data_IF_781655327226
#
_entry.id   IF_781655327226
#
_cell.length_a   1.000
_cell.length_b   1.000
_cell.length_c   1.000
_cell.angle_alpha   90.00
_cell.angle_beta   90.00
_cell.angle_gamma   90.00
#
_symmetry.space_group_name_H-M   'P 1'
#
loop_
_entity.id
_entity.type
_entity.pdbx_description
1 polymer ?
#
# COMPACT_ATOMS: atom_id res chain seq x y z
N UNK A 1 13.79 -34.69 -2.68
CA UNK A 1 13.96 -33.68 -3.54
C UNK A 1 12.32 -32.89 -3.47
N UNK A 2 12.81 -31.75 -3.68
CA UNK A 2 11.45 -31.18 -3.76
C UNK A 2 11.03 -31.16 -5.40
N UNK A 3 9.39 -30.61 -5.46
CA UNK A 3 9.19 -30.86 -6.44
C UNK A 3 8.75 -29.39 -7.33
N UNK A 4 9.32 -29.76 -8.84
CA UNK A 4 9.27 -28.37 -9.58
C UNK A 4 7.88 -27.71 -9.59
N UNK A 5 8.03 -26.47 -9.59
CA UNK A 5 6.65 -25.51 -9.53
C UNK A 5 7.01 -24.77 -10.90
N UNK A 6 5.99 -24.99 -11.92
CA UNK A 6 5.73 -24.21 -13.27
C UNK A 6 4.38 -22.98 -13.20
N UNK A 7 4.83 -21.70 -13.43
CA UNK A 7 3.94 -20.86 -13.36
C UNK A 7 2.90 -21.18 -14.76
N UNK A 8 1.45 -21.29 -14.42
CA UNK A 8 0.58 -21.31 -15.71
C UNK A 8 -0.20 -20.34 -14.98
N UNK A 9 -0.66 -19.20 -16.13
CA UNK A 9 -1.03 -18.59 -16.22
C UNK A 9 -2.66 -18.04 -15.80
N UNK A 10 -3.53 -19.51 -16.78
CA UNK A 10 -4.95 -19.84 -16.50
C UNK A 10 -5.14 -20.83 -15.86
N UNK A 11 -4.58 -21.25 -14.53
CA UNK A 11 -5.30 -22.16 -13.79
C UNK A 11 -4.56 -21.33 -12.57
N UNK A 12 -5.88 -22.23 -11.48
CA UNK A 12 -5.64 -21.78 -9.83
C UNK A 12 -4.63 -22.53 -9.66
N UNK A 13 -3.33 -21.60 -8.88
CA UNK A 13 -2.31 -22.65 -8.53
C UNK A 13 -1.74 -22.46 -6.51
N UNK A 14 -1.47 -23.91 -6.67
CA UNK A 14 -0.87 -23.35 -5.51
C UNK A 14 0.36 -23.30 -4.98
N UNK A 15 1.08 -22.89 -4.17
CA UNK A 15 2.77 -23.44 -3.71
C UNK A 15 2.75 -23.70 -2.46
N UNK A 16 2.94 -24.95 -2.03
CA UNK A 16 2.60 -25.65 -0.92
C UNK A 16 4.31 -26.30 -0.61
N UNK A 17 4.44 -26.85 0.39
CA UNK A 17 5.92 -26.96 1.32
C UNK A 17 6.45 -27.79 0.15
N UNK A 18 5.84 -28.80 -0.50
CA UNK A 18 6.86 -29.94 -1.57
C UNK A 18 7.35 -29.50 -2.35
N UNK A 19 7.71 -28.23 -2.95
CA UNK A 19 7.99 -27.25 -4.12
C UNK A 19 9.59 -26.65 -3.02
N UNK A 20 9.57 -26.69 -1.47
CA UNK A 20 10.75 -26.19 -0.81
C UNK A 20 10.78 -24.89 -1.81
N UNK A 21 11.96 -24.12 -1.58
CA UNK A 21 12.54 -22.76 -1.81
C UNK A 21 12.52 -23.00 -3.35
N UNK A 22 12.16 -21.72 -4.25
CA UNK A 22 12.56 -21.70 -5.86
C UNK A 22 12.58 -20.77 -6.30
N UNK A 23 13.68 -20.31 -7.07
CA UNK A 23 13.28 -19.10 -8.16
C UNK A 23 13.13 -20.10 -9.64
N UNK A 24 11.89 -19.54 -10.34
CA UNK A 24 11.25 -19.49 -11.44
C UNK A 24 11.87 -18.48 -12.11
N UNK A 25 11.51 -18.57 -13.59
CA UNK A 25 11.57 -17.65 -15.13
C UNK A 25 10.43 -18.05 -15.83
N UNK A 26 9.68 -17.03 -16.17
CA UNK A 26 8.65 -16.91 -16.84
C UNK A 26 9.23 -17.66 -18.56
N UNK A 27 7.90 -18.53 -18.60
CA UNK A 27 8.42 -19.12 -20.22
C UNK A 27 7.87 -17.54 -21.22
N UNK A 28 7.35 -17.16 -20.96
CA UNK A 28 6.87 -15.84 -21.80
C UNK A 28 6.28 -14.45 -20.23
N UNK A 29 5.34 -14.15 -19.35
CA UNK A 29 5.21 -13.57 -18.67
C UNK A 29 4.58 -14.31 -17.43
N UNK A 30 4.88 -13.52 -16.01
CA UNK A 30 4.25 -14.01 -14.67
C UNK A 30 2.63 -13.62 -14.50
N UNK A 31 2.15 -12.85 -15.71
CA UNK A 31 0.62 -12.64 -15.57
C UNK A 31 -0.07 -13.67 -15.20
N UNK A 32 -1.40 -13.55 -14.46
CA UNK A 32 -2.51 -14.12 -14.17
C UNK A 32 -3.66 -13.56 -14.50
N UNK A 33 -4.40 -14.69 -15.70
CA UNK A 33 -5.75 -14.66 -16.82
C UNK A 33 -7.10 -13.96 -15.36
N UNK A 34 -8.02 -13.38 -15.62
CA UNK A 34 -8.99 -12.93 -15.29
C UNK A 34 -9.64 -14.62 -14.68
N UNK A 35 -10.00 -14.21 -13.17
CA UNK A 35 -10.48 -15.64 -12.03
C UNK A 35 -9.99 -16.60 -12.03
N UNK A 36 -8.44 -16.37 -12.30
CA UNK A 36 -7.75 -17.27 -11.62
C UNK A 36 -6.70 -16.82 -10.53
N UNK A 37 -6.41 -17.69 -9.57
CA UNK A 37 -5.91 -17.08 -8.52
C UNK A 37 -4.88 -18.22 -8.55
N UNK A 38 -3.47 -17.50 -7.50
CA UNK A 38 -2.04 -18.11 -7.04
C UNK A 38 -2.44 -17.76 -5.22
N UNK A 39 -2.22 -19.21 -5.17
CA UNK A 39 -2.33 -19.77 -3.06
C UNK A 39 -0.64 -19.76 -2.84
N UNK A 40 -0.39 -19.77 -1.56
CA UNK A 40 0.72 -19.83 -0.97
C UNK A 40 0.37 -20.35 0.35
N UNK A 41 1.02 -21.36 0.47
CA UNK A 41 1.33 -21.99 2.19
C UNK A 41 2.36 -22.99 2.25
N UNK A 42 3.68 -22.58 2.21
CA UNK A 42 4.73 -23.04 1.86
C UNK A 42 5.59 -23.13 3.05
N UNK A 43 4.95 -22.56 4.58
CA UNK A 43 5.86 -22.50 5.94
C UNK A 43 6.95 -21.69 5.60
N UNK A 44 7.84 -21.64 5.54
CA UNK A 44 9.36 -20.78 5.10
C UNK A 44 9.65 -20.62 4.10
N UNK A 45 9.41 -21.53 2.99
CA UNK A 45 9.75 -21.66 1.83
C UNK A 45 9.67 -20.51 1.09
N UNK A 46 10.45 -20.00 0.57
CA UNK A 46 10.40 -18.86 -0.98
C UNK A 46 10.41 -19.04 -1.97
N UNK A 47 9.08 -18.48 -3.07
CA UNK A 47 9.20 -18.50 -4.44
C UNK A 47 9.60 -17.50 -5.11
N UNK A 48 10.42 -17.11 -5.45
CA UNK A 48 11.05 -16.17 -6.43
C UNK A 48 10.43 -16.34 -7.93
N UNK A 49 9.62 -15.16 -8.07
CA UNK A 49 9.19 -15.15 -9.44
C UNK A 49 10.50 -13.91 -9.76
N UNK A 50 11.78 -14.29 -10.90
CA UNK A 50 12.60 -13.56 -11.33
C UNK A 50 12.57 -13.33 -12.85
N UNK A 51 12.03 -11.89 -13.24
CA UNK A 51 12.11 -11.43 -14.66
C UNK A 51 13.23 -11.19 -15.33
N UNK A 52 14.52 -11.26 -14.76
CA UNK A 52 15.50 -10.63 -15.56
C UNK A 52 15.82 -11.87 -16.18
N UNK A 53 16.10 -13.31 -16.20
CA UNK A 53 16.57 -14.48 -17.53
C UNK A 53 15.65 -14.45 -18.53
N UNK A 54 15.25 -13.34 -18.69
CA UNK A 54 14.23 -13.10 -19.98
C UNK A 54 14.23 -12.06 -20.57
N UNK A 55 14.14 -12.06 -22.11
CA UNK A 55 14.32 -10.63 -22.82
C UNK A 55 12.79 -9.76 -23.38
N UNK A 56 11.95 -10.57 -22.80
CA UNK A 56 10.83 -10.82 -23.07
C UNK A 56 10.03 -9.36 -22.22
N UNK A 57 9.96 -8.23 -22.90
CA UNK A 57 9.47 -7.06 -22.32
C UNK A 57 8.18 -7.61 -21.44
N UNK A 58 7.33 -8.08 -22.07
CA UNK A 58 5.99 -8.85 -21.27
C UNK A 58 6.50 -9.29 -19.96
N UNK A 59 7.43 -9.96 -19.93
CA UNK A 59 8.20 -10.82 -18.38
C UNK A 59 7.84 -9.66 -17.39
N UNK A 60 8.53 -8.49 -17.80
CA UNK A 60 8.89 -7.33 -16.66
C UNK A 60 7.22 -6.43 -16.38
N UNK A 61 6.22 -6.64 -17.14
CA UNK A 61 5.12 -6.01 -17.12
C UNK A 61 4.17 -6.90 -16.39
N UNK A 62 3.67 -7.35 -15.54
CA UNK A 62 3.08 -8.35 -14.50
C UNK A 62 1.46 -7.41 -14.04
N UNK A 63 0.57 -8.13 -15.29
CA UNK A 63 -1.07 -7.86 -14.72
C UNK A 63 -1.49 -8.60 -14.35
N UNK A 64 -2.06 -8.38 -13.09
CA UNK A 64 -2.69 -9.36 -12.39
C UNK A 64 -4.37 -8.58 -11.85
N UNK A 65 -5.50 -9.17 -12.72
CA UNK A 65 -5.08 -10.19 -14.13
C UNK A 65 -4.66 -9.18 -15.34
N UNK A 66 -4.48 -10.13 -16.03
CA UNK A 66 -4.19 -9.91 -17.30
C UNK A 66 -5.10 -9.14 -17.99
N UNK A 67 -5.10 -7.90 -18.75
CA UNK A 67 -6.54 -7.91 -19.86
C UNK A 67 -6.69 -8.53 -20.60
N UNK A 68 -7.69 -9.12 -20.63
CA UNK A 68 -8.11 -10.51 -21.71
C UNK A 68 -9.35 -9.48 -22.85
N UNK A 69 -8.69 -9.12 -24.28
CA UNK A 69 -9.85 -9.02 -25.40
C UNK A 69 -11.09 -9.39 -25.62
N UNK A 70 -11.31 -11.00 -24.85
CA UNK A 70 -12.99 -11.84 -24.56
C UNK A 70 -13.01 -11.15 -23.30
N UNK A 71 -13.26 -9.84 -22.70
CA UNK A 71 -13.85 -9.53 -21.78
C UNK A 71 -15.46 -10.30 -21.58
N UNK A 72 -16.33 -9.64 -22.62
CA UNK A 72 -17.33 -10.55 -22.94
C UNK A 72 -17.98 -12.42 -23.16
N UNK A 73 -17.25 -12.79 -23.57
CA UNK A 73 -17.01 -14.32 -23.55
C UNK A 73 -17.00 -15.31 -22.25
N UNK A 74 -15.65 -14.63 -21.24
CA UNK A 74 -15.26 -15.23 -20.28
C UNK A 74 -16.48 -14.94 -18.87
N UNK A 75 -17.24 -13.73 -18.97
CA UNK A 75 -18.39 -13.31 -18.42
C UNK A 75 -19.32 -14.09 -18.05
N UNK A 76 -19.76 -14.33 -19.67
CA UNK A 76 -20.64 -14.87 -19.96
C UNK A 76 -20.72 -16.47 -20.41
N UNK A 77 -19.57 -16.96 -19.91
CA UNK A 77 -19.72 -18.70 -19.79
C UNK A 77 -19.14 -19.04 -18.08
N UNK A 78 -18.89 -18.25 -17.67
CA UNK A 78 -18.34 -18.43 -16.19
C UNK A 78 -18.95 -17.60 -15.08
N UNK A 79 -20.24 -16.57 -15.64
CA UNK A 79 -21.55 -16.16 -14.77
C UNK A 79 -22.93 -17.54 -14.78
N UNK A 80 -22.70 -18.81 -16.04
CA UNK A 80 -23.61 -19.79 -15.98
C UNK A 80 -23.38 -21.04 -15.13
N UNK A 81 -21.92 -21.22 -14.65
CA UNK A 81 -21.32 -22.69 -14.07
C UNK A 81 -20.74 -21.91 -12.72
N UNK A 82 -20.42 -21.53 -12.11
CA UNK A 82 -20.08 -20.91 -10.52
C UNK A 82 -20.53 -19.34 -10.06
N UNK A 83 -22.10 -19.56 -9.52
CA UNK A 83 -22.30 -18.29 -8.80
C UNK A 83 -21.34 -18.05 -7.50
N UNK A 84 -20.57 -19.11 -7.20
CA UNK A 84 -19.83 -19.31 -5.93
C UNK A 84 -18.12 -18.86 -5.68
N UNK A 85 -17.82 -18.98 -7.12
CA UNK A 85 -16.26 -18.73 -7.22
C UNK A 85 -16.37 -17.30 -6.88
N UNK A 86 -15.80 -16.94 -5.35
CA UNK A 86 -15.57 -15.25 -5.09
C UNK A 86 -14.20 -14.93 -6.23
N UNK A 87 -14.47 -14.21 -7.02
CA UNK A 87 -13.20 -13.84 -7.49
C UNK A 87 -12.59 -12.14 -7.15
N UNK A 88 -12.49 -12.75 -6.35
CA UNK A 88 -12.16 -11.86 -4.68
C UNK A 88 -10.68 -11.83 -4.31
N UNK A 89 -9.88 -13.19 -4.96
CA UNK A 89 -8.15 -13.28 -4.06
C UNK A 89 -7.40 -13.51 -5.07
N UNK A 90 -6.70 -12.69 -5.93
CA UNK A 90 -5.92 -13.12 -6.86
C UNK A 90 -4.13 -13.87 -6.09
N UNK A 91 -3.38 -12.80 -4.99
CA UNK A 91 -2.64 -13.04 -4.14
C UNK A 91 -3.05 -13.50 -2.93
N UNK A 92 -3.11 -14.71 -2.34
CA UNK A 92 -3.46 -15.13 -1.11
C UNK A 92 -2.16 -16.48 -0.59
N UNK A 93 -1.42 -15.57 0.56
CA UNK A 93 -0.75 -16.14 0.54
C UNK A 93 -0.84 -16.35 2.81
N UNK A 94 -1.46 -17.78 2.97
CA UNK A 94 -0.88 -18.04 4.30
C UNK A 94 0.23 -18.19 5.34
N UNK A 95 1.11 -18.79 4.08
CA UNK A 95 2.59 -19.43 4.99
C UNK A 95 3.57 -18.88 3.64
N UNK A 96 4.61 -18.62 4.26
CA UNK A 96 5.80 -18.60 3.34
C UNK A 96 5.95 -17.00 2.51
N UNK A 97 6.84 -16.91 1.65
CA UNK A 97 7.65 -16.02 1.37
C UNK A 97 7.07 -15.44 -0.37
N UNK A 98 6.79 -14.86 -0.70
CA UNK A 98 6.30 -14.62 -2.43
C UNK A 98 7.59 -13.33 -2.55
N UNK A 99 8.10 -13.34 -3.88
CA UNK A 99 9.06 -12.37 -3.95
C UNK A 99 9.32 -12.20 -5.66
N UNK A 100 8.88 -11.41 -6.45
CA UNK A 100 8.58 -11.10 -7.60
C UNK A 100 9.89 -9.95 -7.20
N UNK A 101 10.82 -9.73 -8.45
CA UNK A 101 11.98 -8.94 -8.42
C UNK A 101 12.10 -8.74 -10.04
N UNK A 102 13.02 -7.65 -10.26
CA UNK A 102 13.59 -7.81 -11.92
C UNK A 102 15.11 -6.95 -11.27
N UNK A 103 15.73 -6.65 -12.16
CA UNK A 103 17.33 -5.85 -11.95
C UNK A 103 16.75 -3.99 -12.16
N UNK A 104 17.94 -3.88 -12.34
CA UNK A 104 18.49 -2.04 -12.50
C UNK A 104 17.97 -2.25 -14.10
N UNK A 105 18.73 -2.68 -15.00
CA UNK A 105 18.42 -2.60 -16.48
C UNK A 105 16.83 -3.24 -16.79
N UNK A 106 16.31 -4.18 -15.95
CA UNK A 106 15.18 -4.82 -16.53
C UNK A 106 13.96 -4.59 -15.35
N UNK A 107 13.78 -3.46 -14.81
CA UNK A 107 12.69 -3.70 -13.52
C UNK A 107 12.03 -4.14 -13.70
N UNK A 108 10.72 -4.53 -12.73
CA UNK A 108 9.48 -5.03 -12.92
C UNK A 108 8.56 -3.48 -12.52
N UNK A 109 7.61 -3.88 -13.49
CA UNK A 109 6.35 -3.27 -13.59
C UNK A 109 4.87 -4.04 -12.99
N UNK A 110 4.53 -3.81 -12.23
CA UNK A 110 3.11 -4.55 -11.27
C UNK A 110 2.08 -3.90 -11.44
N UNK A 111 1.19 -4.39 -11.80
CA UNK A 111 0.11 -4.22 -11.79
C UNK A 111 -1.25 -4.99 -11.15
N UNK A 112 -2.16 -4.59 -9.96
CA UNK A 112 -3.03 -4.95 -9.90
C UNK A 112 -4.02 -4.42 -9.85
N UNK A 113 -5.17 -4.94 -10.67
CA UNK A 113 -6.53 -4.34 -10.72
C UNK A 113 -6.47 -2.68 -11.87
N UNK A 114 -5.60 -3.26 -12.89
CA UNK A 114 -5.47 -1.36 -13.72
C UNK A 114 -6.34 -1.48 -14.82
N UNK A 115 -7.02 -2.58 -15.44
CA UNK A 115 -7.89 -2.35 -16.07
C UNK A 115 -9.52 -3.23 -16.06
N UNK A 116 -9.47 -4.05 -15.21
CA UNK A 116 -10.20 -4.79 -14.66
C UNK A 116 -11.46 -3.99 -13.63
N UNK A 117 -13.11 -4.65 -13.19
CA UNK A 117 -13.97 -4.21 -12.33
C UNK A 117 -13.03 -4.31 -11.26
N UNK A 118 -12.53 -3.57 -10.39
CA UNK A 118 -11.66 -3.75 -9.03
C UNK A 118 -12.00 -4.87 -8.20
N UNK A 119 -11.70 -6.12 -8.34
CA UNK A 119 -12.04 -7.54 -7.46
C UNK A 119 -11.19 -8.05 -7.00
N UNK A 120 -9.82 -7.64 -7.60
CA UNK A 120 -9.24 -8.61 -7.06
C UNK A 120 -8.42 -8.38 -6.03
N UNK A 121 -7.78 -8.95 -5.39
CA UNK A 121 -6.98 -8.92 -3.48
C UNK A 121 -6.07 -9.37 -3.49
N UNK A 122 -5.02 -8.52 -2.83
CA UNK A 122 -4.01 -9.04 -1.84
C UNK A 122 -4.24 -9.44 -0.85
N UNK A 123 -3.93 -11.02 -0.40
CA UNK A 123 -4.52 -11.24 1.47
C UNK A 123 -3.01 -12.18 1.62
N UNK A 124 -2.84 -11.59 2.59
CA UNK A 124 -1.66 -11.69 3.42
C UNK A 124 -2.29 -12.09 4.90
N UNK A 125 -1.33 -13.17 5.76
CA UNK A 125 -2.32 -14.15 6.72
C UNK A 125 -1.03 -14.94 7.48
N UNK A 126 -1.24 -14.78 8.92
CA UNK A 126 -0.64 -15.65 9.53
C UNK A 126 0.85 -14.84 9.61
N UNK A 127 2.36 -15.37 9.06
CA UNK A 127 3.66 -14.86 9.01
C UNK A 127 4.37 -14.87 7.84
N UNK A 128 3.22 -14.93 6.71
CA UNK A 128 3.61 -14.45 5.25
C UNK A 128 4.15 -13.30 4.77
N UNK A 129 5.07 -13.56 3.70
CA UNK A 129 5.29 -12.09 3.09
C UNK A 129 5.30 -11.99 1.91
N UNK A 130 5.08 -10.83 0.97
CA UNK A 130 5.04 -10.49 -0.32
C UNK A 130 5.59 -9.39 -0.19
N UNK A 131 7.11 -9.57 -1.35
CA UNK A 131 7.99 -8.71 -1.55
C UNK A 131 7.83 -8.02 -3.46
N UNK A 132 7.61 -6.93 -3.36
CA UNK A 132 8.56 -6.39 -5.04
C UNK A 132 9.34 -5.68 -4.66
N UNK A 133 9.93 -6.23 -6.09
CA UNK A 133 11.35 -5.31 -5.35
C UNK A 133 12.15 -5.17 -6.65
N UNK A 134 13.13 -4.28 -6.41
CA UNK A 134 13.57 -3.29 -7.92
C UNK A 134 12.68 -3.39 -9.36
N UNK A 135 11.37 -2.65 -8.41
CA UNK A 135 10.75 -2.18 -9.56
C UNK A 135 10.50 -0.76 -10.21
N UNK A 136 10.01 -0.64 -11.54
CA UNK A 136 9.77 0.62 -11.63
C UNK A 136 8.54 1.46 -11.20
N UNK A 137 7.52 0.80 -11.84
CA UNK A 137 6.40 1.08 -11.58
C UNK A 137 5.56 -0.10 -10.45
N UNK A 138 4.84 0.30 -9.39
CA UNK A 138 3.46 -0.49 -8.97
C UNK A 138 2.33 0.34 -8.56
N UNK A 139 1.31 -0.61 -9.41
CA UNK A 139 0.13 0.31 -8.77
C UNK A 139 -1.17 -0.83 -8.78
N UNK A 140 -1.35 -0.62 -7.32
CA UNK A 140 -2.70 -1.11 -6.81
C UNK A 140 -3.64 -0.65 -6.87
N UNK A 141 -4.87 -1.09 -7.55
CA UNK A 141 -6.22 -0.56 -7.74
C UNK A 141 -7.36 -1.50 -6.78
N UNK A 142 -8.19 -0.93 -6.51
CA UNK A 142 -8.90 -1.68 -5.95
C UNK A 142 -10.38 -0.84 -5.72
N UNK A 143 -11.64 -1.84 -5.38
CA UNK A 143 -13.25 -1.39 -5.49
C UNK A 143 -13.87 0.15 -5.28
N UNK A 144 -13.72 0.75 -6.34
CA UNK A 144 -14.61 2.40 -6.05
C UNK A 144 -15.86 2.15 -5.60
N UNK A 145 -15.74 1.96 -4.22
CA UNK A 145 -17.11 1.57 -3.92
C UNK A 145 -17.50 3.03 -3.01
N UNK A 146 -18.67 3.47 -3.56
CA UNK A 146 -19.51 4.51 -3.10
C UNK A 146 -20.13 4.69 -2.04
N UNK A 147 -19.84 3.20 -1.55
CA UNK A 147 -20.81 2.57 -0.28
C UNK A 147 -20.01 2.88 0.84
N UNK A 148 -20.03 3.54 2.52
CA UNK A 148 -18.82 3.50 3.30
C UNK A 148 -18.34 2.60 3.84
N UNK A 149 -18.61 1.55 3.51
CA UNK A 149 -17.79 -0.01 3.86
C UNK A 149 -17.65 -0.74 2.41
N UNK A 150 -16.71 -0.98 1.55
CA UNK A 150 -16.04 -2.36 0.72
C UNK A 150 -16.70 -3.29 1.74
N UNK A 151 -16.91 -4.40 1.08
CA UNK A 151 -17.16 -5.46 1.99
C UNK A 151 -15.46 -6.03 2.60
N UNK A 152 -14.75 -6.26 1.61
CA UNK A 152 -12.98 -6.28 1.88
C UNK A 152 -12.13 -5.59 1.15
N UNK A 153 -11.08 -4.82 1.52
CA UNK A 153 -9.64 -3.97 1.29
C UNK A 153 -9.34 -5.01 0.00
N UNK A 154 -8.94 -4.22 -0.78
CA UNK A 154 -8.10 -4.63 -2.16
C UNK A 154 -6.72 -5.59 -1.53
N UNK A 155 -5.87 -4.20 -0.62
CA UNK A 155 -4.57 -5.46 0.26
C UNK A 155 -5.30 -5.29 1.82
N UNK A 156 -5.48 -6.69 2.20
CA UNK A 156 -5.58 -7.21 3.94
C UNK A 156 -4.09 -7.94 3.98
N UNK A 157 -3.61 -7.46 5.54
CA UNK A 157 -2.62 -7.97 5.53
C UNK A 157 -2.57 -8.36 6.94
N UNK A 158 -2.40 -9.25 7.51
CA UNK A 158 -2.92 -9.69 8.80
C UNK A 158 -2.17 -10.83 9.49
N UNK A 159 -2.18 -11.10 10.68
CA UNK A 159 -1.00 -11.78 11.80
C UNK A 159 0.18 -11.13 11.91
N UNK A 160 1.71 -11.87 11.85
CA UNK A 160 2.85 -11.37 11.59
C UNK A 160 3.25 -10.57 10.07
N UNK A 161 2.25 -10.83 9.06
CA UNK A 161 2.63 -11.09 7.96
C UNK A 161 3.20 -9.27 7.85
N UNK A 162 4.32 -9.66 6.02
CA UNK A 162 4.75 -8.30 5.73
C UNK A 162 4.80 -7.98 4.21
N UNK A 163 4.67 -6.89 3.93
CA UNK A 163 4.68 -6.58 2.63
C UNK A 163 5.55 -5.63 2.42
N UNK A 164 6.57 -5.57 1.41
CA UNK A 164 7.39 -4.80 0.92
C UNK A 164 7.43 -4.56 -0.81
N UNK A 165 7.06 -3.29 -0.47
CA UNK A 165 7.25 -2.94 -2.19
C UNK A 165 8.23 -1.41 -2.19
N UNK A 166 9.04 -1.99 -3.19
CA UNK A 166 10.65 -1.10 -3.53
C UNK A 166 10.30 -0.84 -4.54
N UNK A 167 9.97 0.04 -5.29
CA UNK A 167 10.25 1.13 -6.90
C UNK A 167 11.13 1.71 -6.96
N UNK A 168 12.43 1.92 -6.66
CA UNK A 168 13.17 2.79 -6.60
C UNK A 168 14.17 2.67 -7.94
N UNK A 169 14.17 1.93 -8.86
CA UNK A 169 14.98 2.31 -9.57
C UNK A 169 14.36 3.36 -10.96
N UNK A 170 15.30 4.16 -11.39
CA UNK A 170 15.64 5.24 -12.51
C UNK A 170 16.13 4.25 -13.66
N UNK A 171 15.16 4.81 -14.64
CA UNK A 171 15.44 4.43 -16.10
C UNK A 171 15.37 5.60 -16.75
N UNK A 172 16.53 5.96 -17.63
CA UNK A 172 17.02 7.02 -18.38
C UNK A 172 16.47 6.80 -19.89
N UNK A 173 14.98 7.23 -20.22
CA UNK A 173 14.71 7.32 -21.75
C UNK A 173 14.10 8.43 -22.43
N UNK A 174 14.95 8.57 -23.72
CA UNK A 174 14.76 9.56 -24.38
C UNK A 174 15.06 11.09 -24.53
N UNK A 175 16.21 11.12 -22.92
CA UNK A 175 16.61 12.40 -22.26
C UNK A 175 15.54 12.70 -21.22
N UNK A 176 15.08 11.55 -21.16
CA UNK A 176 14.05 11.84 -19.17
C UNK A 176 13.99 11.06 -18.22
N UNK A 177 13.99 10.97 -17.14
CA UNK A 177 14.59 10.22 -16.19
C UNK A 177 12.75 9.32 -15.54
N UNK A 178 12.75 8.57 -15.99
CA UNK A 178 11.64 8.14 -15.47
C UNK A 178 12.16 7.74 -13.95
N UNK A 179 11.73 7.99 -12.61
CA UNK A 179 11.83 7.62 -11.59
C UNK A 179 10.23 6.69 -10.97
N UNK A 180 11.19 5.91 -10.33
CA UNK A 180 10.20 4.76 -9.72
C UNK A 180 9.10 5.13 -9.32
N UNK A 181 7.87 4.44 -9.11
CA UNK A 181 6.51 5.23 -8.70
C UNK A 181 5.59 3.95 -8.11
N UNK A 182 4.96 4.32 -7.29
CA UNK A 182 3.80 3.55 -6.36
C UNK A 182 2.97 3.96 -6.65
N UNK A 183 1.45 3.64 -6.72
CA UNK A 183 0.31 3.89 -7.07
C UNK A 183 -0.64 3.47 -6.24
N UNK A 184 -1.52 4.01 -5.09
CA UNK A 184 -2.56 3.10 -4.42
C UNK A 184 -3.72 4.23 -5.14
N UNK A 185 -4.66 2.79 -5.71
CA UNK A 185 -6.09 4.10 -5.41
C UNK A 185 -7.15 2.69 -5.13
N UNK A 186 -6.92 2.43 -3.26
CA UNK A 186 -7.69 1.46 -2.88
C UNK A 186 -7.50 1.62 -1.77
N UNK A 187 -8.70 0.55 -0.84
CA UNK A 187 -9.06 0.37 0.54
C UNK A 187 -7.33 -0.61 0.31
N UNK A 188 -6.94 -0.41 2.18
CA UNK A 188 -5.47 -0.79 2.14
C UNK A 188 -6.03 -1.39 4.19
N UNK A 189 -5.83 -2.38 4.74
CA UNK A 189 -6.12 -3.36 6.02
C UNK A 189 -4.51 -3.13 6.32
N UNK A 190 -4.21 -3.31 7.54
CA UNK A 190 -3.27 -3.65 7.97
C UNK A 190 -3.64 -3.72 9.16
N UNK A 191 -3.44 -5.50 10.43
CA UNK A 191 -4.00 -5.52 11.28
C UNK A 191 -2.94 -6.62 12.59
N UNK A 192 -3.09 -6.38 13.44
CA UNK A 192 -2.45 -7.26 14.59
C UNK A 192 -0.89 -7.09 14.33
N UNK A 193 -0.12 -7.66 14.25
CA UNK A 193 1.69 -7.02 14.33
C UNK A 193 2.36 -7.46 13.07
N UNK A 194 1.64 -6.94 11.87
CA UNK A 194 1.93 -6.67 10.63
C UNK A 194 2.31 -5.60 9.67
N UNK A 195 3.22 -5.67 8.65
CA UNK A 195 3.84 -4.64 8.71
C UNK A 195 3.62 -4.20 7.34
N UNK A 196 3.78 -2.81 6.33
CA UNK A 196 4.04 -2.39 5.48
C UNK A 196 4.69 -1.69 4.96
N UNK A 197 5.95 -1.86 3.92
CA UNK A 197 6.68 -0.76 3.72
C UNK A 197 6.58 -0.46 1.76
N UNK A 198 6.58 0.94 1.87
CA UNK A 198 6.57 1.12 0.58
C UNK A 198 7.98 2.18 0.22
N UNK A 199 8.39 1.65 -0.68
CA UNK A 199 9.56 2.65 -0.71
C UNK A 199 10.31 3.01 -2.44
N UNK A 200 9.92 4.50 -2.64
CA UNK A 200 9.54 4.72 -4.30
C UNK A 200 10.27 6.27 -4.12
N UNK A 201 10.82 7.01 -5.38
CA UNK A 201 10.71 8.48 -5.61
C UNK A 201 9.35 9.07 -5.25
N UNK A 202 8.81 8.42 -5.52
CA UNK A 202 7.41 8.73 -5.66
C UNK A 202 6.14 8.27 -5.53
N UNK A 203 5.40 8.38 -4.24
CA UNK A 203 4.01 7.75 -3.70
C UNK A 203 3.40 8.60 -3.78
N UNK A 204 1.95 7.85 -4.78
CA UNK A 204 0.91 8.74 -5.20
C UNK A 204 -0.46 7.78 -4.62
N UNK A 205 -1.18 8.47 -3.59
CA UNK A 205 -2.42 7.68 -2.82
C UNK A 205 -3.51 8.48 -3.44
N UNK A 206 -4.41 8.07 -3.79
CA UNK A 206 -6.08 8.19 -4.27
C UNK A 206 -7.09 7.57 -3.88
N UNK A 207 -7.94 8.46 -3.61
CA UNK A 207 -9.19 7.60 -3.08
C UNK A 207 -9.10 6.75 -2.34
N UNK A 208 -8.01 6.47 -1.17
CA UNK A 208 -7.50 5.14 -0.84
C UNK A 208 -8.17 5.40 0.95
N UNK A 209 -8.57 4.43 1.47
CA UNK A 209 -8.58 4.40 3.34
C UNK A 209 -7.52 3.52 3.81
N UNK A 210 -6.31 3.69 4.24
CA UNK A 210 -5.23 3.37 4.71
C UNK A 210 -6.16 2.78 6.35
N UNK A 211 -5.78 1.33 6.36
CA UNK A 211 -6.56 0.94 7.91
C UNK A 211 -5.76 0.60 8.59
N UNK A 212 -4.84 1.11 9.71
CA UNK A 212 -4.29 0.28 10.61
C UNK A 212 -4.76 -0.22 12.24
N UNK A 213 -4.76 -1.04 12.34
CA UNK A 213 -5.33 -1.40 13.67
C UNK A 213 -4.32 -2.74 14.67
N UNK A 214 -4.27 -2.38 15.96
CA UNK A 214 -3.91 -3.30 16.68
C UNK A 214 -2.35 -2.99 16.68
N UNK A 215 -1.36 -3.51 16.58
CA UNK A 215 0.15 -3.04 16.68
C UNK A 215 0.66 -2.75 15.26
N UNK A 216 -0.34 -2.87 14.24
CA UNK A 216 -0.05 -3.00 12.99
C UNK A 216 1.05 -1.43 12.21
N UNK A 217 1.81 -1.59 11.69
CA UNK A 217 2.90 -0.59 11.15
C UNK A 217 3.14 -0.38 9.50
N UNK A 218 2.86 0.73 9.23
CA UNK A 218 3.74 1.36 8.22
C UNK A 218 3.82 2.21 8.06
N UNK A 219 5.16 2.18 6.82
CA UNK A 219 6.33 2.63 6.38
C UNK A 219 6.24 3.27 5.13
N UNK A 220 6.14 4.96 5.32
CA UNK A 220 6.40 5.21 3.85
C UNK A 220 7.34 5.94 3.55
N UNK A 221 8.68 4.69 2.95
CA UNK A 221 9.68 5.96 2.74
C UNK A 221 9.67 6.65 0.99
N UNK A 222 9.73 8.15 0.66
CA UNK A 222 9.68 8.60 -0.35
C UNK A 222 10.20 9.89 -0.29
N UNK A 223 10.83 10.42 -1.38
CA UNK A 223 11.08 11.98 -1.53
C UNK A 223 9.69 12.82 -1.93
N UNK A 224 8.48 12.19 -2.09
CA UNK A 224 7.31 12.79 -2.10
C UNK A 224 6.44 11.85 -2.38
N UNK A 225 5.28 12.36 -1.38
CA UNK A 225 3.95 11.75 -1.28
C UNK A 225 2.91 12.67 -1.40
N UNK A 226 2.06 11.48 -3.13
CA UNK A 226 0.59 12.92 -3.42
C UNK A 226 -0.04 12.12 -2.33
N UNK A 227 -1.19 12.77 -1.88
CA UNK A 227 -2.45 12.77 -1.27
C UNK A 227 -3.61 13.66 -2.15
N UNK A 228 -4.33 12.45 -2.88
CA UNK A 228 -5.46 13.25 -3.34
C UNK A 228 -6.68 12.45 -3.12
N UNK A 229 -7.79 13.27 -3.54
CA UNK A 229 -9.58 12.71 -3.19
C UNK A 229 -9.52 13.37 -4.72
N UNK A 230 -10.65 12.91 -5.44
CA UNK A 230 -11.31 13.57 -6.20
C UNK A 230 -12.67 14.37 -5.74
N UNK A 231 -13.07 15.51 -6.29
CA UNK A 231 -13.78 16.34 -5.61
C UNK A 231 -15.00 16.01 -6.73
N UNK A 232 -16.52 16.24 -6.01
CA UNK A 232 -17.34 16.17 -5.87
C UNK A 232 -17.96 17.91 -7.14
N UNK A 233 -19.10 17.98 -7.64
CA UNK A 233 -18.95 19.31 -8.13
C UNK A 233 -19.24 20.78 -7.15
N UNK A 234 -19.43 20.09 -6.03
CA UNK A 234 -19.77 21.26 -5.11
C UNK A 234 -18.11 21.45 -4.04
N UNK A 235 -16.87 20.37 -4.68
CA UNK A 235 -15.51 20.93 -3.86
C UNK A 235 -15.86 19.47 -2.30
N UNK A 236 -16.36 18.56 -2.77
CA UNK A 236 -16.60 17.36 -1.60
C UNK A 236 -15.69 16.25 -1.95
N UNK A 237 -15.07 15.72 -1.24
CA UNK A 237 -14.51 14.19 -1.45
C UNK A 237 -15.21 13.45 -1.79
N UNK A 238 -15.67 13.19 -3.03
CA UNK A 238 -15.88 11.71 -3.52
C UNK A 238 -15.77 10.60 -2.80
N UNK A 239 -14.65 10.17 -2.17
CA UNK A 239 -14.13 9.10 -1.39
C UNK A 239 -13.06 9.80 -0.42
N UNK A 240 -13.05 8.96 0.87
CA UNK A 240 -12.32 9.01 1.95
C UNK A 240 -10.75 8.51 1.61
N UNK A 241 -10.20 9.95 1.35
CA UNK A 241 -8.68 9.82 1.42
C UNK A 241 -7.67 10.21 2.57
N UNK A 242 -7.72 8.87 3.18
CA UNK A 242 -7.08 8.92 4.39
C UNK A 242 -6.59 7.95 5.35
N UNK A 243 -5.07 8.10 6.04
CA UNK A 243 -4.63 7.00 7.02
C UNK A 243 -5.63 6.68 8.23
N UNK A 244 -6.17 5.69 8.69
CA UNK A 244 -7.48 5.78 9.72
C UNK A 244 -6.58 4.60 10.97
N UNK A 245 -5.89 5.33 11.77
CA UNK A 245 -5.42 4.90 12.78
C UNK A 245 -6.65 4.79 13.81
N UNK A 246 -6.90 2.90 14.05
CA UNK A 246 -7.85 2.37 15.16
C UNK A 246 -6.84 2.20 16.45
N UNK A 247 -7.80 1.77 17.03
CA UNK A 247 -7.20 1.25 18.15
C UNK A 247 -6.36 0.06 18.59
N UNK A 248 -5.33 0.43 19.35
CA UNK A 248 -3.99 -0.29 19.69
C UNK A 248 -2.78 0.84 19.83
N UNK A 249 -1.76 -0.05 19.10
CA UNK A 249 -0.86 0.74 19.31
C UNK A 249 0.34 0.90 17.50
N UNK A 250 -1.06 1.16 16.69
CA UNK A 250 -0.42 1.26 15.33
C UNK A 250 0.52 2.77 14.92
N UNK A 251 1.45 2.42 13.75
CA UNK A 251 2.52 3.28 13.79
C UNK A 251 2.56 3.56 12.28
N UNK A 252 2.14 5.12 11.73
CA UNK A 252 2.39 5.26 10.70
C UNK A 252 3.57 6.24 10.51
N UNK A 253 4.56 5.50 10.02
CA UNK A 253 6.04 6.65 9.30
C UNK A 253 6.19 6.82 8.27
N UNK A 254 6.18 8.48 7.56
CA UNK A 254 5.97 9.26 6.37
C UNK A 254 7.48 9.50 6.44
N UNK A 255 8.41 8.91 5.96
CA UNK A 255 9.74 9.06 6.13
C UNK A 255 10.69 9.54 4.45
N UNK A 256 11.52 10.33 4.83
CA UNK A 256 12.05 11.35 4.23
C UNK A 256 13.09 9.94 3.30
N UNK A 257 12.97 9.99 2.04
CA UNK A 257 14.48 8.77 1.34
C UNK A 257 15.89 9.07 1.77
N UNK A 258 16.38 10.54 1.48
CA UNK A 258 17.42 10.60 1.32
C UNK A 258 17.85 11.93 2.80
N UNK A 259 16.98 12.37 3.21
CA UNK A 259 17.17 13.33 4.31
C UNK A 259 17.28 14.50 3.63
N UNK A 260 16.89 14.94 2.39
CA UNK A 260 16.94 16.28 1.61
C UNK A 260 15.53 17.00 1.37
N UNK A 261 14.74 15.78 0.92
CA UNK A 261 13.44 15.50 0.19
C UNK A 261 12.45 15.28 1.18
N UNK A 262 11.54 15.96 1.59
CA UNK A 262 10.75 15.35 2.24
C UNK A 262 8.90 14.86 2.12
N UNK A 263 8.46 13.59 2.61
CA UNK A 263 7.70 13.28 1.62
C UNK A 263 6.11 14.32 1.68
N UNK A 264 5.77 14.76 2.83
CA UNK A 264 4.71 15.67 2.34
C UNK A 264 5.76 17.41 2.33
N UNK A 265 5.12 17.88 1.41
CA UNK A 265 5.43 19.27 1.10
C UNK A 265 4.02 20.03 2.30
N UNK A 266 4.88 20.48 3.63
CA UNK A 266 3.35 21.11 4.25
C UNK A 266 3.40 22.09 3.83
N UNK A 267 3.78 23.15 2.92
CA UNK A 267 3.40 24.51 2.33
C UNK A 267 2.74 24.30 1.17
N UNK A 268 2.38 23.06 0.77
CA UNK A 268 1.06 22.73 -0.33
C UNK A 268 -0.32 22.50 0.22
N UNK A 269 -1.39 23.63 -0.42
CA UNK A 269 -2.52 24.00 0.22
C UNK A 269 -3.65 22.75 -0.16
N UNK A 270 -3.44 22.41 -1.54
CA UNK A 270 -4.40 21.37 -2.22
C UNK A 270 -4.61 19.57 -1.54
N UNK A 271 -3.93 19.53 -0.01
CA UNK A 271 -4.11 18.22 0.06
C UNK A 271 -5.47 17.96 1.44
N UNK A 272 -6.45 16.59 1.26
CA UNK A 272 -7.14 16.20 1.68
C UNK A 272 -7.28 17.45 3.29
N UNK A 273 -8.97 17.43 3.72
CA UNK A 273 -8.25 17.58 5.45
C UNK A 273 -8.70 16.22 5.49
N UNK A 274 -8.32 15.99 7.24
CA UNK A 274 -8.26 14.88 7.82
C UNK A 274 -7.86 13.77 7.45
N UNK A 275 -6.66 13.98 7.04
CA UNK A 275 -5.68 12.71 6.23
C UNK A 275 -5.40 11.57 7.50
N UNK A 276 -5.27 12.68 8.20
CA UNK A 276 -4.71 11.14 9.78
C UNK A 276 -6.06 11.41 10.50
N UNK A 277 -6.74 10.72 10.34
CA UNK A 277 -7.99 9.93 10.94
C UNK A 277 -7.42 8.67 12.28
N UNK A 278 -7.96 9.23 13.64
CA UNK A 278 -7.83 8.67 14.55
C UNK A 278 -9.36 8.17 15.12
N UNK A 279 -9.66 6.69 15.12
CA UNK A 279 -10.55 6.65 15.81
C UNK A 279 -11.01 6.47 17.13
N UNK A 280 -11.31 6.95 18.29
CA UNK A 280 -11.69 7.37 19.48
C UNK A 280 -12.85 6.19 20.04
N UNK A 281 -13.84 5.82 18.90
CA UNK A 281 -14.57 4.94 19.46
C UNK A 281 -13.98 3.28 19.83
N UNK A 282 -14.16 2.78 21.03
CA UNK A 282 -14.29 1.49 21.13
C UNK A 282 -12.71 1.30 22.31
N UNK A 283 -12.27 0.49 21.52
CA UNK A 283 -11.07 0.56 22.83
C UNK A 283 -9.84 1.51 22.74
N UNK A 284 -9.05 1.41 23.41
CA UNK A 284 -7.68 2.39 23.60
C UNK A 284 -7.09 2.53 22.27
N UNK A 285 -6.58 3.75 22.01
CA UNK A 285 -5.99 3.90 20.67
C UNK A 285 -4.58 4.67 21.72
N UNK A 286 -3.60 4.28 20.86
CA UNK A 286 -2.59 4.86 21.43
C UNK A 286 -1.32 5.20 20.37
N UNK A 287 -2.24 5.12 18.70
CA UNK A 287 -1.25 4.85 17.38
C UNK A 287 -0.74 6.51 17.27
N UNK A 288 0.43 6.13 16.26
CA UNK A 288 0.92 7.60 16.17
C UNK A 288 1.46 7.55 14.70
N UNK A 289 1.55 8.84 14.45
CA UNK A 289 1.80 9.22 13.53
C UNK A 289 2.95 10.17 13.39
N UNK A 290 4.07 9.96 12.91
CA UNK A 290 5.61 10.26 12.87
C UNK A 290 5.96 10.95 11.45
N UNK A 291 6.36 11.87 11.12
CA UNK A 291 6.86 12.49 9.99
C UNK A 291 7.76 13.16 9.59
N UNK A 292 8.61 12.99 8.80
CA UNK A 292 9.93 13.90 8.37
C UNK A 292 9.63 15.06 7.90
N UNK A 293 10.32 15.88 8.54
CA UNK A 293 9.62 17.44 7.78
C UNK A 293 11.55 18.02 7.95
N UNK A 294 11.35 19.11 6.69
CA UNK A 294 12.75 19.27 7.10
C UNK A 294 13.34 20.22 8.70
N UNK A 295 15.03 20.28 9.20
CA UNK A 295 14.84 20.47 10.17
C UNK A 295 14.52 21.48 10.83
N UNK A 296 14.04 22.56 9.95
CA UNK A 296 13.70 24.06 10.37
C UNK A 296 12.27 23.80 10.60
N UNK A 297 11.48 22.92 10.35
CA UNK A 297 10.08 22.82 10.47
C UNK A 297 9.48 22.20 11.76
N UNK A 298 10.61 21.42 11.98
CA UNK A 298 10.28 20.15 13.68
C UNK A 298 10.35 21.68 14.87
N UNK A 299 9.80 22.37 14.34
CA UNK A 299 8.78 23.07 15.88
C UNK A 299 7.52 23.79 15.67
N UNK A 300 7.14 24.86 16.42
CA UNK A 300 6.07 24.93 16.44
C UNK A 300 5.60 25.71 15.43
N UNK A 301 6.54 26.34 14.28
CA UNK A 301 6.09 27.08 13.15
C UNK A 301 5.56 26.11 12.06
N UNK A 302 6.33 25.05 12.19
CA UNK A 302 6.04 23.66 11.31
C UNK A 302 4.64 22.72 11.60
N UNK A 303 4.74 22.65 12.73
CA UNK A 303 3.44 22.67 13.39
C UNK A 303 1.92 23.39 13.20
N UNK A 304 1.99 24.50 13.44
CA UNK A 304 1.23 25.60 13.06
C UNK A 304 0.61 25.55 11.56
N UNK A 305 2.01 25.72 10.75
CA UNK A 305 1.41 25.32 9.36
C UNK A 305 0.62 24.06 8.82
N UNK A 306 1.24 22.59 9.11
CA UNK A 306 0.06 21.80 9.78
C UNK A 306 -1.61 21.74 9.77
N UNK A 307 -1.19 22.77 11.17
CA UNK A 307 -2.87 22.74 11.79
C UNK A 307 -3.65 23.78 11.03
N UNK A 308 -3.25 24.37 10.52
CA UNK A 308 -3.96 25.12 9.53
C UNK A 308 -4.58 24.53 8.20
N UNK A 309 -4.11 23.45 7.58
CA UNK A 309 -4.59 22.88 6.93
C UNK A 309 -5.23 21.45 7.21
N UNK A 310 -5.77 21.43 8.58
CA UNK A 310 -6.83 20.48 9.26
C UNK A 310 -6.43 19.35 8.94
N UNK A 311 -5.39 18.90 8.99
CA UNK A 311 -4.67 17.14 8.49
C UNK A 311 -5.73 16.13 9.65
N UNK A 312 -5.82 16.29 10.71
CA UNK A 312 -6.48 15.42 11.37
C UNK A 312 -8.15 15.44 11.85
N UNK A 313 -8.30 14.29 11.91
CA UNK A 313 -9.53 14.09 12.21
C UNK A 313 -9.79 12.69 13.71
N UNK A 314 -11.14 12.94 14.03
CA UNK A 314 -11.79 11.53 15.46
C UNK A 314 -13.02 11.13 14.66
N UNK A 315 -12.96 9.98 14.49
CA UNK A 315 -14.29 9.20 13.94
C UNK A 315 -14.43 9.82 12.65
N UNK A 316 -13.58 9.97 11.44
CA UNK A 316 -13.95 10.94 10.29
C UNK A 316 -14.50 11.95 10.09
N UNK A 317 -14.58 13.08 11.59
CA UNK A 317 -14.86 14.27 11.71
C UNK A 317 -13.28 14.80 11.58
N UNK A 318 -13.32 15.84 10.71
CA UNK A 318 -12.77 16.89 10.76
C UNK A 318 -12.24 17.82 11.82
N UNK A 319 -10.99 18.02 12.35
CA UNK A 319 -10.98 18.84 13.77
C UNK A 319 -10.50 20.01 13.43
N UNK A 320 -11.24 20.99 13.32
CA UNK A 320 -10.55 22.17 13.23
C UNK A 320 -9.45 22.68 13.75
N UNK A 321 -9.13 24.15 12.70
CA UNK A 321 -7.89 24.73 13.57
C UNK A 321 -8.12 25.68 14.93
N UNK A 322 -7.22 25.22 16.00
CA UNK A 322 -7.64 25.81 17.61
C UNK A 322 -8.30 24.70 18.26
N UNK A 323 -8.82 23.63 17.69
CA UNK A 323 -8.94 22.60 18.36
C UNK A 323 -8.56 21.35 18.62
N UNK A 324 -7.50 21.51 17.77
CA UNK A 324 -6.32 20.25 17.19
C UNK A 324 -5.88 19.74 18.98
N UNK A 325 -5.48 21.33 19.65
CA UNK A 325 -4.16 21.26 20.98
C UNK A 325 -5.37 20.83 21.83
N UNK A 326 -6.70 20.74 21.81
CA UNK A 326 -7.84 19.55 23.12
C UNK A 326 -7.80 18.50 23.09
N UNK A 327 -7.22 17.65 21.72
CA UNK A 327 -7.41 15.86 21.50
C UNK A 327 -6.12 15.76 21.50
N UNK A 328 -5.07 16.44 20.32
CA UNK A 328 -3.98 16.00 20.17
C UNK A 328 -2.94 16.48 20.98
N UNK A 329 -1.90 15.37 21.15
CA UNK A 329 -0.22 15.82 21.88
C UNK A 329 0.63 15.90 20.20
N UNK A 330 1.24 16.75 20.47
CA UNK A 330 2.53 17.15 19.26
C UNK A 330 3.88 16.92 20.00
N UNK A 331 4.75 16.54 19.03
CA UNK A 331 6.03 16.23 20.04
C UNK A 331 7.28 16.45 18.43
N UNK A 332 8.46 17.21 18.53
CA UNK A 332 9.14 16.82 17.68
C UNK A 332 10.88 16.43 18.23
N UNK A 333 11.12 15.90 17.27
CA UNK A 333 12.69 15.13 17.34
C UNK A 333 13.08 15.43 16.25
N UNK A 334 14.80 15.11 15.89
CA UNK A 334 15.78 14.87 14.83
C UNK A 334 15.99 13.56 15.25
N UNK A 335 16.32 13.10 13.74
CA UNK A 335 16.52 11.97 13.21
C UNK A 335 17.99 11.97 12.48
N UNK A 336 18.15 10.99 11.65
CA UNK A 336 19.10 11.13 10.53
C UNK A 336 18.21 9.83 9.35
N UNK A 337 18.73 10.34 7.99
CA UNK A 337 18.50 9.88 7.40
C UNK A 337 19.42 9.87 5.77
N UNK A 338 20.22 9.02 5.49
CA UNK A 338 21.43 8.70 4.66
C UNK A 338 22.36 9.91 5.20
N UNK A 339 23.05 10.13 5.92
CA UNK A 339 23.60 11.16 6.79
C UNK A 339 23.54 12.01 6.93
N UNK A 340 22.15 12.70 6.33
CA UNK A 340 21.44 14.06 6.74
C UNK A 340 20.30 14.35 7.45
N UNK A 341 20.78 15.09 8.50
CA UNK A 341 19.63 15.63 9.85
C UNK A 341 18.13 15.88 8.94
N UNK A 342 17.33 14.75 9.77
CA UNK A 342 16.01 15.58 9.52
C UNK A 342 15.33 15.74 10.60
N UNK A 343 14.44 16.75 10.27
CA UNK A 343 13.62 17.05 11.60
C UNK A 343 12.05 16.01 12.08
N UNK A 344 11.31 15.36 12.88
CA UNK A 344 10.39 14.55 12.87
C UNK A 344 9.54 15.78 13.97
N UNK A 345 7.87 15.56 13.28
CA UNK A 345 6.62 15.91 14.30
C UNK A 345 5.98 14.48 14.58
N UNK A 346 5.54 14.56 15.64
CA UNK A 346 4.85 12.89 15.74
C UNK A 346 3.60 13.45 16.36
N UNK A 347 2.37 12.72 15.71
CA UNK A 347 1.14 13.40 16.08
C UNK A 347 0.28 12.13 16.59
N UNK A 348 -0.25 12.21 17.87
CA UNK A 348 -1.26 11.11 18.82
C UNK A 348 -2.41 11.92 19.73
N UNK A 349 -3.12 10.76 20.17
CA UNK A 349 -4.35 11.40 20.33
C UNK A 349 -3.88 11.50 22.02
N UNK A 350 -3.82 12.73 22.71
CA UNK A 350 -3.97 13.17 24.42
C UNK A 350 -4.50 12.28 25.47
N UNK A 351 -5.74 11.79 25.22
CA UNK A 351 -6.42 10.84 25.55
C UNK A 351 -6.82 9.79 24.74
N UNK A 352 -6.50 8.34 25.33
CA UNK A 352 -6.18 7.38 24.16
C UNK A 352 -7.72 6.23 24.16
N UNK A 353 -8.39 7.08 25.59
CA UNK A 353 -9.58 6.48 26.02
C UNK A 353 -10.61 7.51 24.98
N UNK A 354 -10.21 8.52 24.79
CA UNK A 354 -11.36 9.31 24.57
C UNK A 354 -12.45 9.53 23.58
N UNK A 355 -13.40 9.36 24.31
CA UNK A 355 -15.19 9.33 23.82
C UNK A 355 -15.99 10.58 23.53
N UNK A 356 -15.90 10.83 22.37
CA UNK A 356 -16.90 11.58 21.61
C UNK A 356 -18.35 11.38 22.06
N UNK A 357 -19.24 12.57 22.53
CA UNK A 357 -20.34 12.06 23.11
C UNK A 357 -21.45 12.74 22.25
#
# INVERSE_FOLDING_TARGET
MSEKFIWVPDEDQLYGHQHGSQTITPSSSFDKNIGFTFKMDAGENTLTLNTDNTNSIKAHDIHWPRPSELKEQYEIEHKAENTDKTLGETINISSGNLIISGSKEKPVNFHLNSQVQNRYRIKLQNSSTLAITKANTVRISGPKNKTPKPEESAVAISGSSHLTVEASVEIQQENEMIKGNISLECDFSITESSKAMLKSHLVNIYNSNIILQDNAQMLINSQILNIRADLDEQGQPLFDTNFTLKAGTTLLNLNSLDGIHFPLDIHREDYPKGVFNFMAEGKENTGKVVIDVAPKDANAYGLNTMLRKNFTAINGTVVETGDQMKYFDFSYGKDTRNGNQVGTITISLRNPHLKLS
#
